data_IF_367882831384
#
_entry.id   IF_367882831384
#
_cell.length_a   1.000
_cell.length_b   1.000
_cell.length_c   1.000
_cell.angle_alpha   90.00
_cell.angle_beta   90.00
_cell.angle_gamma   90.00
#
_symmetry.space_group_name_H-M   'P 1'
#
loop_
_entity.id
_entity.type
_entity.pdbx_description
1 polymer ?
#
# COMPACT_ATOMS: atom_id res chain seq x y z
N UNK A 1 -47.32 50.50 -40.41
CA UNK A 1 -47.01 49.34 -40.06
C UNK A 1 -45.18 49.62 -39.56
N UNK A 2 -45.61 49.31 -38.44
CA UNK A 2 -44.07 49.75 -36.92
C UNK A 2 -44.69 47.99 -36.15
N UNK A 3 -43.37 47.67 -36.84
CA UNK A 3 -43.30 45.96 -36.22
C UNK A 3 -42.64 46.37 -35.23
N UNK A 4 -42.65 46.40 -33.60
CA UNK A 4 -42.47 46.42 -32.66
C UNK A 4 -41.20 44.88 -32.59
N UNK A 5 -39.84 44.96 -32.07
CA UNK A 5 -39.27 43.80 -31.79
C UNK A 5 -38.96 43.75 -30.47
N UNK A 6 -39.92 42.68 -29.85
CA UNK A 6 -39.86 42.55 -28.24
C UNK A 6 -38.46 41.80 -28.46
N UNK A 7 -37.37 42.13 -27.44
CA UNK A 7 -36.09 41.95 -27.41
C UNK A 7 -36.35 41.47 -25.74
N UNK A 8 -36.73 39.17 -25.74
CA UNK A 8 -36.86 38.77 -24.43
C UNK A 8 -35.43 38.67 -23.81
N UNK A 9 -35.06 39.61 -22.91
CA UNK A 9 -33.74 39.18 -22.43
C UNK A 9 -33.81 37.89 -21.65
N UNK A 10 -32.75 36.64 -22.19
CA UNK A 10 -32.93 35.18 -21.52
C UNK A 10 -31.46 36.01 -20.01
N UNK A 11 -32.42 35.53 -19.29
CA UNK A 11 -31.43 35.80 -17.76
C UNK A 11 -30.62 34.17 -17.59
N UNK A 12 -29.73 33.95 -17.53
CA UNK A 12 -29.80 32.82 -17.19
C UNK A 12 -29.72 31.95 -15.94
N UNK A 13 -30.87 31.04 -15.71
CA UNK A 13 -30.92 29.91 -14.68
C UNK A 13 -29.77 30.13 -13.68
N UNK A 14 -29.29 30.46 -13.15
CA UNK A 14 -28.49 29.85 -11.92
C UNK A 14 -28.85 28.80 -11.26
N UNK A 15 -28.78 27.36 -11.97
CA UNK A 15 -28.66 25.79 -11.33
C UNK A 15 -27.73 25.92 -10.48
N UNK A 16 -28.63 25.53 -9.41
CA UNK A 16 -28.34 25.41 -8.30
C UNK A 16 -27.44 23.94 -8.13
N UNK A 17 -25.89 24.09 -8.39
CA UNK A 17 -25.21 23.04 -8.71
C UNK A 17 -25.29 22.43 -7.01
N UNK A 18 -25.69 20.49 -7.83
CA UNK A 18 -26.18 20.12 -6.56
C UNK A 18 -24.68 19.73 -6.10
N UNK A 19 -24.95 19.38 -4.47
CA UNK A 19 -23.45 19.15 -4.06
C UNK A 19 -23.08 17.83 -4.59
N UNK A 20 -21.57 18.20 -4.93
CA UNK A 20 -21.01 16.45 -5.34
C UNK A 20 -21.05 15.45 -4.42
N UNK A 21 -21.46 14.78 -5.29
CA UNK A 21 -21.91 13.32 -3.90
C UNK A 21 -21.36 12.62 -4.32
N UNK A 22 -19.72 12.38 -3.02
CA UNK A 22 -18.69 10.70 -3.95
C UNK A 22 -19.09 9.62 -4.00
N UNK A 23 -18.93 9.55 -6.00
CA UNK A 23 -19.42 8.56 -6.03
C UNK A 23 -18.58 7.13 -6.00
N UNK A 24 -18.71 7.18 -4.94
CA UNK A 24 -18.02 5.67 -4.09
C UNK A 24 -18.59 4.41 -4.70
N UNK A 25 -17.97 3.37 -5.09
CA UNK A 25 -18.19 1.86 -5.45
C UNK A 25 -19.45 1.23 -5.13
N UNK A 26 -20.09 0.58 -5.67
CA UNK A 26 -20.96 -0.36 -5.74
C UNK A 26 -21.51 -0.39 -4.14
N UNK A 27 -22.30 0.62 -3.63
CA UNK A 27 -21.91 0.96 -2.25
C UNK A 27 -22.68 -0.24 -1.38
N UNK A 28 -21.66 -0.80 -0.39
CA UNK A 28 -22.21 -1.43 0.31
C UNK A 28 -23.70 -1.43 0.76
N UNK A 29 -24.71 -2.09 0.55
CA UNK A 29 -25.84 -1.70 1.26
C UNK A 29 -26.10 -2.64 2.24
N UNK A 30 -26.29 -2.40 3.28
CA UNK A 30 -27.03 -2.76 4.27
C UNK A 30 -27.96 -1.87 4.87
N UNK A 31 -29.40 -3.31 4.86
CA UNK A 31 -30.33 -2.39 5.34
C UNK A 31 -31.11 -1.68 3.93
N UNK A 32 -30.65 -1.85 2.91
CA UNK A 32 -31.10 -0.60 1.73
C UNK A 32 -30.51 0.73 2.31
N UNK A 33 -29.46 0.70 3.15
CA UNK A 33 -28.95 2.30 2.88
C UNK A 33 -27.59 2.16 2.47
N UNK A 34 -27.13 3.52 1.90
CA UNK A 34 -25.61 3.16 0.98
C UNK A 34 -24.90 3.62 2.47
N UNK A 35 -23.97 2.50 2.57
CA UNK A 35 -22.77 3.01 3.75
C UNK A 35 -21.57 2.75 3.32
N UNK A 36 -20.36 4.55 4.06
CA UNK A 36 -19.25 4.57 3.17
C UNK A 36 -18.22 3.04 4.16
N UNK A 37 -17.57 2.90 3.28
CA UNK A 37 -16.87 1.63 3.61
C UNK A 37 -15.78 2.15 4.96
N UNK A 38 -15.51 1.44 6.00
CA UNK A 38 -14.47 1.37 6.97
C UNK A 38 -12.67 0.86 6.54
N UNK A 39 -12.52 2.44 7.06
CA UNK A 39 -11.36 1.94 6.49
C UNK A 39 -10.20 2.56 7.11
N UNK A 40 -9.12 1.68 7.71
CA UNK A 40 -7.76 1.92 8.24
C UNK A 40 -6.78 1.54 7.56
N UNK A 41 -5.78 2.60 7.58
CA UNK A 41 -4.64 3.33 6.52
C UNK A 41 -3.30 3.07 7.30
N UNK A 42 -2.72 1.89 7.20
CA UNK A 42 -1.17 1.55 7.56
C UNK A 42 0.11 1.54 6.94
N UNK A 43 0.77 2.76 6.86
CA UNK A 43 1.52 3.83 5.87
C UNK A 43 2.70 3.99 6.45
N UNK A 44 3.95 3.68 6.13
CA UNK A 44 5.26 4.54 5.77
C UNK A 44 6.11 5.48 6.07
N UNK A 45 4.79 6.31 5.63
CA UNK A 45 4.64 7.84 5.78
C UNK A 45 6.20 8.52 6.59
N UNK A 46 6.94 9.14 5.66
CA UNK A 46 8.25 10.01 6.63
C UNK A 46 9.05 8.97 6.07
N UNK A 47 9.23 7.62 5.81
CA UNK A 47 10.45 6.79 5.13
C UNK A 47 10.97 7.52 4.14
N UNK A 48 11.69 6.54 3.20
CA UNK A 48 12.39 6.81 1.94
C UNK A 48 11.91 6.91 0.71
N UNK A 49 10.48 6.90 0.87
CA UNK A 49 9.74 7.42 -0.12
C UNK A 49 8.45 8.33 0.06
N UNK A 50 8.47 9.29 -0.52
CA UNK A 50 7.64 10.46 -0.03
C UNK A 50 6.12 10.26 -0.85
N UNK A 51 5.92 9.35 -1.79
CA UNK A 51 4.57 9.12 -2.37
C UNK A 51 3.27 8.50 -1.64
N UNK A 52 3.57 8.00 -0.59
CA UNK A 52 2.84 8.03 0.68
C UNK A 52 2.09 9.60 1.57
N UNK A 53 3.14 11.13 1.30
CA UNK A 53 2.35 12.28 1.26
C UNK A 53 1.53 12.65 0.12
N UNK A 54 1.76 11.90 -0.89
CA UNK A 54 0.97 12.43 -2.24
C UNK A 54 -0.55 11.57 -1.51
N UNK A 55 -0.20 9.94 -1.29
CA UNK A 55 -1.69 9.21 -1.00
C UNK A 55 -2.50 9.87 0.02
N UNK A 56 -1.83 10.68 1.38
CA UNK A 56 -2.04 10.77 2.52
C UNK A 56 -3.09 12.28 1.87
N UNK A 57 -2.60 13.08 0.72
CA UNK A 57 -3.23 14.10 0.42
C UNK A 57 -4.39 13.58 -0.09
N UNK A 58 -4.62 12.61 -1.56
CA UNK A 58 -5.56 12.41 -2.04
C UNK A 58 -6.45 11.31 -0.85
N UNK A 59 -6.00 10.77 0.16
CA UNK A 59 -7.70 10.35 0.98
C UNK A 59 -7.98 11.84 1.48
N UNK A 60 -7.18 12.72 2.70
CA UNK A 60 -7.65 13.66 2.88
C UNK A 60 -8.89 14.64 2.14
N UNK A 61 -8.59 14.92 0.98
CA UNK A 61 -9.52 15.31 0.01
C UNK A 61 -10.97 14.43 -0.30
N UNK A 62 -10.76 13.08 0.27
CA UNK A 62 -11.77 12.17 -0.02
C UNK A 62 -12.19 11.98 0.87
N UNK A 63 -11.86 12.75 2.14
CA UNK A 63 -12.44 11.74 3.72
C UNK A 63 -13.87 11.91 3.79
N UNK A 64 -14.59 12.68 2.74
CA UNK A 64 -16.24 12.27 2.68
C UNK A 64 -16.81 11.09 2.12
N UNK A 65 -15.46 10.64 1.47
CA UNK A 65 -16.00 9.22 0.56
C UNK A 65 -15.90 7.60 1.95
N UNK A 66 -15.37 7.84 3.41
CA UNK A 66 -15.23 6.89 4.14
C UNK A 66 -15.64 7.47 5.33
N UNK A 67 -15.57 6.13 5.95
CA UNK A 67 -15.68 6.21 7.26
C UNK A 67 -13.99 5.66 8.23
N UNK A 68 -12.77 7.02 7.88
CA UNK A 68 -11.97 6.53 8.50
C UNK A 68 -11.96 6.36 10.33
N UNK A 69 -10.88 5.12 10.24
CA UNK A 69 -11.05 4.63 11.73
C UNK A 69 -10.00 4.69 12.08
N UNK A 70 -8.82 5.03 11.50
CA UNK A 70 -7.27 4.63 12.02
C UNK A 70 -5.99 5.33 10.78
N UNK A 71 -5.18 6.05 11.61
CA UNK A 71 -3.92 6.44 10.54
C UNK A 71 -2.66 5.95 11.45
N UNK A 72 -2.35 4.79 11.16
CA UNK A 72 -1.05 3.97 11.40
C UNK A 72 0.12 4.02 10.77
N UNK A 73 1.19 5.02 11.84
CA UNK A 73 2.49 4.84 11.46
C UNK A 73 2.75 3.35 11.37
N UNK A 74 3.49 2.74 10.61
CA UNK A 74 4.20 1.28 10.61
C UNK A 74 5.13 1.52 9.48
N UNK A 75 6.09 2.27 9.67
CA UNK A 75 7.31 2.31 9.40
C UNK A 75 8.19 1.33 8.74
N UNK A 76 8.45 1.21 7.47
CA UNK A 76 9.10 0.53 6.67
C UNK A 76 10.34 0.03 6.92
N UNK A 77 11.65 0.66 5.68
CA UNK A 77 12.97 0.99 6.31
C UNK A 77 13.55 2.12 5.77
N UNK A 78 13.44 2.44 7.16
CA UNK A 78 13.16 4.26 7.62
C UNK A 78 12.51 4.67 8.70
N UNK A 79 12.89 6.01 9.13
CA UNK A 79 11.93 6.49 10.21
C UNK A 79 10.50 6.72 10.41
N UNK A 80 9.58 5.80 9.45
CA UNK A 80 8.01 6.63 9.36
C UNK A 80 7.45 7.21 10.80
N UNK A 81 6.36 8.10 10.62
CA UNK A 81 6.49 8.88 11.88
C UNK A 81 5.10 9.37 11.90
N UNK A 82 4.54 9.18 13.03
CA UNK A 82 3.21 9.89 13.19
C UNK A 82 3.34 11.27 13.18
N UNK A 83 4.24 12.07 12.79
CA UNK A 83 4.78 13.29 12.84
C UNK A 83 4.43 14.36 11.25
N UNK A 84 4.58 12.93 10.58
CA UNK A 84 4.25 13.39 9.27
C UNK A 84 2.68 13.39 8.96
N UNK A 85 2.49 12.61 9.90
CA UNK A 85 0.64 12.12 9.52
C UNK A 85 -0.26 13.76 9.83
N UNK A 86 1.16 13.84 11.16
CA UNK A 86 0.04 15.03 11.75
C UNK A 86 0.53 16.08 10.79
N UNK A 87 1.47 16.70 10.52
CA UNK A 87 2.00 17.66 9.40
C UNK A 87 1.10 17.64 8.28
N UNK A 88 0.51 16.69 7.67
CA UNK A 88 -0.26 16.50 6.60
C UNK A 88 -1.40 16.96 6.71
N UNK A 89 -2.10 15.94 7.88
CA UNK A 89 -3.27 17.18 8.45
C UNK A 89 -3.42 18.66 8.80
N UNK A 90 -2.10 18.82 9.45
CA UNK A 90 -2.38 20.34 9.69
C UNK A 90 -1.99 21.04 8.23
N UNK A 91 -2.03 20.77 6.93
CA UNK A 91 -1.72 20.95 6.06
C UNK A 91 -3.33 21.01 5.57
N UNK A 92 -3.93 20.16 5.48
CA UNK A 92 -5.52 19.60 4.97
C UNK A 92 -6.16 20.73 5.89
N UNK A 93 -5.92 20.89 7.20
CA UNK A 93 -6.80 21.99 8.16
C UNK A 93 -6.90 23.55 7.69
N UNK A 94 -5.50 23.80 6.67
CA UNK A 94 -5.87 25.13 6.38
C UNK A 94 -6.96 25.19 4.76
N UNK A 95 -6.82 24.23 4.07
CA UNK A 95 -7.23 23.89 3.16
C UNK A 95 -9.23 23.46 3.50
N UNK A 96 -9.29 23.56 4.55
CA UNK A 96 -11.16 22.70 4.97
C UNK A 96 -12.03 23.33 4.51
N UNK A 97 -11.76 24.92 4.48
CA UNK A 97 -12.41 25.78 4.88
C UNK A 97 -13.15 26.06 3.07
N UNK A 98 -11.86 25.85 2.21
CA UNK A 98 -12.56 25.87 1.08
C UNK A 98 -13.23 24.52 0.46
N UNK A 99 -12.54 23.33 0.71
CA UNK A 99 -13.38 22.11 0.36
C UNK A 99 -14.41 22.07 1.20
N UNK A 100 -15.19 22.56 2.31
CA UNK A 100 -16.40 22.36 2.69
C UNK A 100 -17.49 23.28 1.85
N UNK A 101 -16.95 23.87 1.02
CA UNK A 101 -17.54 24.63 -0.28
C UNK A 101 -17.93 24.07 -1.23
N UNK A 102 -17.79 22.84 -1.15
CA UNK A 102 -18.06 21.96 -2.83
C UNK A 102 -18.76 20.45 -1.72
N UNK A 103 -17.70 19.88 -0.72
CA UNK A 103 -18.56 18.62 -0.74
C UNK A 103 -18.64 18.74 1.20
N UNK A 104 -19.84 18.37 1.62
CA UNK A 104 -20.34 18.07 3.16
C UNK A 104 -19.63 16.48 3.28
N UNK A 105 -19.44 16.64 4.58
CA UNK A 105 -18.65 15.33 5.07
C UNK A 105 -17.29 15.05 5.79
N UNK A 106 -16.75 15.71 4.83
CA UNK A 106 -15.10 15.96 4.94
C UNK A 106 -15.27 15.72 6.59
N UNK A 107 -13.81 15.22 7.17
CA UNK A 107 -13.13 14.92 8.38
C UNK A 107 -12.59 16.36 8.57
N UNK A 108 -13.48 16.39 10.34
CA UNK A 108 -12.29 17.46 10.52
C UNK A 108 -11.27 16.64 11.49
N UNK A 109 -10.00 17.69 11.65
CA UNK A 109 -8.50 17.50 11.94
C UNK A 109 -8.41 17.50 12.78
N UNK A 110 -9.31 17.99 13.84
CA UNK A 110 -9.39 17.06 15.51
C UNK A 110 -9.66 15.68 15.54
N UNK A 111 -10.90 15.20 14.92
CA UNK A 111 -10.94 13.97 14.62
C UNK A 111 -10.21 12.57 13.87
N UNK A 112 -9.62 13.80 13.29
CA UNK A 112 -8.16 13.04 12.48
C UNK A 112 -7.22 12.61 13.17
N UNK A 113 -6.91 13.67 13.81
CA UNK A 113 -5.72 13.52 14.89
C UNK A 113 -5.76 12.59 15.90
N UNK A 114 -7.42 12.55 16.44
CA UNK A 114 -7.33 11.13 17.59
C UNK A 114 -7.06 9.57 16.57
N UNK A 115 -7.39 9.62 15.47
CA UNK A 115 -7.28 8.63 14.97
C UNK A 115 -5.94 8.04 14.21
N UNK A 116 -4.30 8.82 14.84
CA UNK A 116 -3.13 8.55 14.76
C UNK A 116 -2.56 7.84 15.31
N UNK A 117 -2.03 6.69 15.21
CA UNK A 117 -1.41 5.61 15.87
C UNK A 117 -0.38 5.80 15.87
N UNK A 118 0.86 5.47 16.45
CA UNK A 118 2.32 5.10 16.25
C UNK A 118 2.25 3.23 16.25
N UNK A 119 2.22 2.78 14.83
CA UNK A 119 2.87 1.30 15.08
C UNK A 119 4.53 1.13 15.48
N UNK A 120 4.96 0.31 14.80
CA UNK A 120 6.38 -0.71 14.72
C UNK A 120 7.44 0.44 14.59
N UNK A 121 8.36 0.27 15.16
CA UNK A 121 9.88 0.40 14.48
C UNK A 121 10.44 -0.51 14.70
N UNK A 122 11.10 -0.53 13.54
CA UNK A 122 12.35 -1.61 13.21
C UNK A 122 11.83 -2.85 12.66
N UNK A 123 12.54 -3.86 12.11
CA UNK A 123 12.23 -5.38 11.78
C UNK A 123 11.97 -6.34 12.86
N UNK A 124 10.62 -6.70 12.32
CA UNK A 124 9.82 -7.92 13.31
C UNK A 124 11.17 -9.18 13.70
N UNK A 125 11.55 -9.93 14.00
CA UNK A 125 12.10 -11.24 14.64
C UNK A 125 11.48 -12.32 12.92
N UNK A 126 12.35 -13.13 13.00
CA UNK A 126 11.64 -14.50 12.11
C UNK A 126 10.09 -15.38 12.28
N UNK A 127 10.00 -15.02 13.44
CA UNK A 127 8.62 -15.60 14.27
C UNK A 127 7.25 -14.54 13.47
N UNK A 128 7.80 -13.52 12.72
CA UNK A 128 6.81 -12.46 11.99
C UNK A 128 6.53 -11.65 12.81
N UNK A 129 6.60 -11.45 14.15
CA UNK A 129 5.71 -10.97 15.50
C UNK A 129 6.55 -10.11 16.27
N UNK A 130 6.28 -9.42 17.12
CA UNK A 130 7.19 -9.23 18.56
C UNK A 130 5.82 -8.46 19.52
N UNK A 131 6.85 -7.70 19.86
CA UNK A 131 5.78 -6.31 21.08
C UNK A 131 4.16 -6.03 20.54
N UNK A 132 3.23 -6.02 21.17
CA UNK A 132 1.97 -4.80 20.55
C UNK A 132 2.28 -3.38 20.57
N UNK A 133 2.03 -2.88 19.42
CA UNK A 133 2.27 -1.39 19.19
C UNK A 133 0.92 -0.83 19.43
N UNK A 134 1.02 0.50 19.65
CA UNK A 134 -0.18 1.36 19.83
C UNK A 134 -0.57 1.52 18.36
N UNK A 135 -0.55 1.25 17.33
CA UNK A 135 -1.32 0.82 15.82
C UNK A 135 -1.46 -0.52 16.00
N UNK A 136 -1.19 -1.56 16.50
CA UNK A 136 -1.31 -2.78 16.01
C UNK A 136 -2.45 -3.07 17.60
N UNK A 137 -2.55 -2.48 18.63
CA UNK A 137 -3.56 -2.49 19.49
C UNK A 137 -5.06 -1.59 18.92
N UNK A 138 -4.70 -0.53 17.92
CA UNK A 138 -5.78 0.47 17.28
C UNK A 138 -6.52 -0.80 15.91
N UNK A 139 -5.99 -1.62 15.55
CA UNK A 139 -6.31 -2.82 14.45
C UNK A 139 -7.27 -3.60 15.25
N UNK A 140 -6.80 -4.10 16.50
CA UNK A 140 -7.98 -5.05 16.62
C UNK A 140 -8.98 -4.48 17.50
N UNK A 141 -8.65 -3.12 18.48
CA UNK A 141 -9.97 -2.40 18.77
C UNK A 141 -10.75 -1.91 17.36
N UNK A 142 -10.73 -1.46 16.96
CA UNK A 142 -11.37 -1.30 15.18
C UNK A 142 -12.24 -2.33 14.81
N UNK A 143 -11.04 -3.55 14.69
CA UNK A 143 -11.91 -4.65 14.24
C UNK A 143 -12.92 -5.26 15.24
N UNK A 144 -12.59 -5.18 16.20
CA UNK A 144 -13.99 -5.80 17.01
C UNK A 144 -15.20 -5.06 17.42
N UNK A 145 -15.07 -3.81 17.25
CA UNK A 145 -16.36 -2.79 17.47
C UNK A 145 -17.58 -3.69 16.58
N UNK A 146 -19.05 -3.37 17.40
CA UNK A 146 -19.80 -4.22 16.44
C UNK A 146 -20.61 -3.38 15.32
N UNK A 147 -19.95 -3.66 14.40
CA UNK A 147 -20.33 -2.90 13.04
C UNK A 147 -20.10 -4.12 12.24
N UNK A 148 -21.43 -4.95 11.46
CA UNK A 148 -21.56 -5.60 10.42
C UNK A 148 -20.70 -5.74 9.34
N UNK A 149 -19.93 -4.14 9.01
CA UNK A 149 -19.22 -3.66 7.72
C UNK A 149 -17.78 -4.57 8.48
N UNK A 150 -17.32 -5.53 6.98
CA UNK A 150 -15.79 -5.60 7.17
C UNK A 150 -15.01 -4.27 7.53
N UNK A 151 -13.82 -4.16 8.48
CA UNK A 151 -12.55 -3.29 8.56
C UNK A 151 -11.47 -3.18 7.46
N UNK A 152 -11.71 -2.90 6.66
CA UNK A 152 -10.72 -2.54 5.14
C UNK A 152 -9.36 -1.81 5.98
N UNK A 153 -8.36 -2.77 5.93
CA UNK A 153 -7.04 -2.11 6.29
C UNK A 153 -6.21 -2.14 5.28
N UNK A 154 -5.84 -1.05 4.78
CA UNK A 154 -5.18 -0.48 3.28
C UNK A 154 -3.43 -0.03 3.82
N UNK A 155 -2.68 -1.14 3.41
CA UNK A 155 -1.37 -0.84 3.85
C UNK A 155 -0.46 -0.73 2.81
N UNK A 156 0.01 0.35 3.39
CA UNK A 156 0.97 1.21 2.29
C UNK A 156 2.60 0.86 2.67
N UNK A 157 2.93 0.22 3.48
CA UNK A 157 4.18 -0.11 3.71
C UNK A 157 3.99 -1.68 3.86
N UNK A 158 4.90 -1.92 4.99
CA UNK A 158 5.16 -3.39 5.75
C UNK A 158 3.74 -3.86 6.45
N UNK A 159 3.70 -5.00 6.82
CA UNK A 159 2.72 -6.10 7.33
C UNK A 159 2.28 -6.01 8.99
N UNK A 160 3.67 -5.36 9.08
CA UNK A 160 4.24 -5.84 10.89
C UNK A 160 2.62 -5.38 11.57
N UNK A 161 2.66 -4.18 11.39
CA UNK A 161 1.09 -3.82 12.62
C UNK A 161 0.10 -5.33 12.31
N UNK A 162 -0.20 -5.15 11.09
CA UNK A 162 -0.89 -6.64 10.71
C UNK A 162 -1.33 -7.25 11.24
N UNK A 163 0.56 -8.11 10.99
CA UNK A 163 0.45 -9.50 11.70
C UNK A 163 0.70 -9.44 13.13
N UNK A 164 1.07 -8.62 13.66
CA UNK A 164 0.77 -8.40 15.37
C UNK A 164 -0.33 -8.08 15.68
N UNK A 165 -1.14 -7.71 15.02
CA UNK A 165 -2.89 -8.06 15.93
C UNK A 165 -3.70 -9.13 15.49
N UNK A 166 -3.10 -9.75 14.68
CA UNK A 166 -3.52 -11.11 14.36
C UNK A 166 -2.87 -11.95 14.78
N UNK A 167 -1.74 -11.45 15.62
CA UNK A 167 -1.39 -12.72 16.94
C UNK A 167 -1.50 -12.74 17.94
N UNK A 168 -2.34 -11.14 18.05
CA UNK A 168 -2.66 -10.96 19.40
C UNK A 168 -4.18 -11.49 19.85
N UNK A 169 -4.93 -11.13 18.65
CA UNK A 169 -6.03 -11.39 18.38
C UNK A 169 -6.92 -12.10 17.37
N UNK A 170 -6.53 -13.76 17.35
CA UNK A 170 -6.73 -13.91 15.93
C UNK A 170 -7.85 -14.00 15.33
N UNK A 171 -9.10 -13.82 16.18
CA UNK A 171 -10.47 -13.81 15.93
C UNK A 171 -11.11 -12.82 15.04
N UNK A 172 -10.05 -11.27 14.88
CA UNK A 172 -10.30 -10.16 14.07
C UNK A 172 -9.72 -10.91 12.42
N UNK A 173 -9.31 -11.99 12.18
CA UNK A 173 -8.91 -12.05 10.60
C UNK A 173 -10.34 -12.53 9.91
N UNK A 174 -11.52 -13.07 10.27
CA UNK A 174 -12.64 -12.86 9.66
C UNK A 174 -13.50 -11.57 9.35
N UNK A 175 -12.93 -10.39 10.31
CA UNK A 175 -13.40 -9.15 9.97
C UNK A 175 -13.16 -8.20 9.58
N UNK A 176 -11.30 -8.66 8.97
CA UNK A 176 -10.41 -7.79 8.44
C UNK A 176 -10.19 -7.77 6.61
N UNK A 177 -9.99 -6.94 6.30
CA UNK A 177 -10.03 -6.58 4.85
C UNK A 177 -8.78 -5.90 4.41
N UNK A 178 -7.67 -7.02 3.78
CA UNK A 178 -6.63 -5.91 3.87
C UNK A 178 -6.40 -5.83 2.21
N UNK A 179 -5.94 -4.68 1.53
CA UNK A 179 -5.35 -4.06 0.64
C UNK A 179 -3.79 -3.74 0.28
N UNK A 180 -2.83 -4.68 0.10
CA UNK A 180 -1.76 -4.23 0.51
C UNK A 180 -0.77 -4.01 -0.76
N UNK A 181 -0.49 -2.48 -0.75
CA UNK A 181 0.54 -2.12 -1.59
C UNK A 181 2.07 -2.98 -1.14
N UNK A 182 2.00 -4.21 -2.01
CA UNK A 182 3.29 -4.78 -1.68
C UNK A 182 4.57 -4.85 -2.09
N UNK A 183 4.89 -5.45 -3.33
CA UNK A 183 5.84 -5.15 -4.07
C UNK A 183 7.05 -4.69 -3.55
N UNK A 184 7.76 -3.60 -4.03
CA UNK A 184 9.07 -3.66 -2.80
C UNK A 184 9.08 -3.50 -1.24
N UNK A 185 7.75 -3.27 -0.64
CA UNK A 185 7.32 -3.71 0.79
C UNK A 185 7.41 -4.45 1.02
N UNK A 186 7.15 -5.68 0.81
CA UNK A 186 7.80 -7.05 1.04
C UNK A 186 8.96 -7.06 1.92
N UNK A 187 9.84 -6.54 1.04
CA UNK A 187 11.16 -6.86 1.55
C UNK A 187 11.96 -6.50 2.95
N UNK A 188 10.90 -5.06 3.18
CA UNK A 188 10.44 -4.37 4.76
C UNK A 188 10.37 -5.03 5.96
N UNK A 189 8.76 -5.77 5.32
CA UNK A 189 8.02 -6.71 6.12
C UNK A 189 8.16 -8.41 6.16
N UNK A 190 9.32 -8.84 5.36
CA UNK A 190 9.09 -10.65 4.41
C UNK A 190 8.85 -11.23 5.27
N UNK A 191 9.55 -11.25 7.35
CA UNK A 191 8.59 -12.17 8.22
C UNK A 191 7.69 -11.86 8.60
N UNK A 192 6.62 -10.74 8.99
CA UNK A 192 5.40 -10.56 9.21
C UNK A 192 4.94 -11.17 7.79
N UNK A 193 4.89 -10.77 6.52
CA UNK A 193 4.27 -11.68 5.56
C UNK A 193 3.94 -13.29 5.58
N UNK A 194 5.34 -13.94 6.15
CA UNK A 194 5.44 -15.10 6.23
C UNK A 194 4.60 -15.70 7.44
N UNK A 195 4.32 -14.68 8.40
CA UNK A 195 3.74 -15.28 9.59
C UNK A 195 1.97 -15.66 8.96
N UNK A 196 1.73 -14.17 8.28
CA UNK A 196 0.54 -14.36 8.16
C UNK A 196 -0.08 -15.11 7.35
N UNK A 197 0.89 -15.30 5.82
CA UNK A 197 0.54 -16.44 4.82
C UNK A 197 0.30 -17.96 5.71
N UNK A 198 1.30 -18.35 6.60
CA UNK A 198 1.25 -19.66 7.06
C UNK A 198 0.34 -19.75 8.62
N UNK A 199 -0.04 -18.57 8.74
CA UNK A 199 -1.17 -18.98 9.99
C UNK A 199 -2.37 -18.06 10.01
N UNK A 200 -2.75 -17.08 8.50
CA UNK A 200 -3.98 -16.89 8.39
C UNK A 200 -3.85 -17.09 6.63
N UNK A 201 -4.21 -18.58 6.37
CA UNK A 201 -4.31 -17.97 4.23
C UNK A 201 -5.49 -17.76 4.16
N UNK A 202 -6.98 -18.44 4.95
CA UNK A 202 -8.07 -17.51 4.75
C UNK A 202 -8.00 -16.08 4.78
N UNK A 203 -7.13 -15.18 5.36
CA UNK A 203 -7.38 -13.63 5.14
C UNK A 203 -7.56 -13.60 3.78
N UNK A 204 -8.84 -12.82 4.22
CA UNK A 204 -9.21 -11.14 2.75
C UNK A 204 -8.16 -10.58 2.27
N UNK A 205 -7.28 -11.25 1.18
CA UNK A 205 -6.20 -10.46 1.13
C UNK A 205 -6.27 -10.00 -0.47
N UNK A 206 -6.07 -8.34 -0.94
CA UNK A 206 -5.23 -8.39 -1.81
C UNK A 206 -3.92 -7.73 -1.91
N UNK A 207 -2.98 -8.67 -2.50
CA UNK A 207 -1.85 -8.73 -2.31
C UNK A 207 -1.78 -8.10 -4.07
N UNK A 208 -1.25 -6.84 -3.71
CA UNK A 208 -0.94 -5.72 -4.81
C UNK A 208 0.68 -5.52 -5.00
N UNK A 209 1.33 -6.31 -5.77
CA UNK A 209 2.39 -6.52 -5.89
C UNK A 209 3.10 -5.43 -7.08
N UNK A 210 2.51 -5.88 -7.93
CA UNK A 210 2.74 -4.68 -9.59
C UNK A 210 1.81 -4.02 -10.45
N UNK A 211 0.30 -4.61 -9.94
CA UNK A 211 -0.72 -4.06 -10.59
C UNK A 211 -0.62 -2.39 -10.25
N UNK A 212 -0.44 -1.96 -9.03
CA UNK A 212 -0.24 -0.87 -9.07
C UNK A 212 0.43 0.30 -9.67
N UNK A 213 1.50 -0.44 -10.14
CA UNK A 213 2.33 0.72 -11.06
C UNK A 213 1.94 1.09 -12.04
N UNK A 214 0.63 0.22 -12.60
CA UNK A 214 -0.06 1.12 -13.69
C UNK A 214 -0.56 2.37 -13.75
N UNK A 215 -0.61 3.00 -12.48
CA UNK A 215 -0.91 4.11 -11.33
C UNK A 215 0.21 5.31 -11.61
N UNK A 216 1.50 4.63 -11.45
CA UNK A 216 2.45 5.55 -11.49
C UNK A 216 2.68 6.60 -12.75
N UNK A 217 3.03 8.06 -11.87
CA UNK A 217 3.16 8.67 -13.29
C UNK A 217 4.59 8.11 -13.76
N UNK A 218 5.17 8.14 -14.99
CA UNK A 218 6.23 8.46 -15.57
C UNK A 218 7.08 10.10 -15.68
N UNK A 219 7.91 10.66 -14.89
CA UNK A 219 8.56 11.88 -14.51
C UNK A 219 9.27 12.40 -16.31
N UNK A 220 9.17 11.04 -16.51
CA UNK A 220 10.14 11.73 -18.18
C UNK A 220 8.88 12.28 -19.21
N UNK A 221 8.01 11.62 -19.15
CA UNK A 221 6.76 12.24 -19.75
C UNK A 221 6.29 13.31 -19.46
N UNK A 222 5.72 13.87 -19.79
CA UNK A 222 5.68 15.37 -19.75
C UNK A 222 3.90 15.84 -20.20
N UNK A 223 2.78 14.77 -20.75
CA UNK A 223 1.56 15.09 -21.25
C UNK A 223 0.68 15.39 -19.50
N UNK A 224 0.20 15.37 -19.78
CA UNK A 224 -1.28 16.51 -19.33
C UNK A 224 -1.69 15.39 -17.98
N UNK A 225 -1.68 14.25 -18.10
CA UNK A 225 -2.07 13.33 -16.89
C UNK A 225 -0.61 12.77 -16.13
N UNK A 226 0.60 12.88 -16.73
CA UNK A 226 2.50 12.71 -16.20
C UNK A 226 2.69 13.61 -15.62
N UNK A 227 4.08 13.97 -15.99
CA UNK A 227 5.01 15.43 -15.84
C UNK A 227 4.24 16.64 -15.74
N UNK A 228 3.06 16.87 -16.44
CA UNK A 228 2.25 18.18 -16.62
C UNK A 228 0.76 18.35 -15.56
N UNK A 229 1.07 16.98 -14.52
CA UNK A 229 -0.38 17.35 -13.96
C UNK A 229 -0.28 18.70 -12.69
N UNK A 230 0.96 18.56 -12.45
CA UNK A 230 1.36 19.40 -11.36
C UNK A 230 0.82 21.05 -11.60
N UNK A 231 1.80 21.26 -12.97
CA UNK A 231 1.62 22.61 -13.30
C UNK A 231 0.09 22.99 -13.89
N UNK A 232 -0.25 21.91 -14.37
CA UNK A 232 -1.94 22.06 -14.70
C UNK A 232 -2.92 22.77 -13.57
N UNK A 233 -2.74 21.29 -12.88
CA UNK A 233 -4.16 21.05 -11.88
C UNK A 233 -3.57 21.54 -10.41
N UNK A 234 -2.67 21.46 -10.02
CA UNK A 234 -1.97 21.30 -8.66
C UNK A 234 -1.80 22.64 -8.15
N UNK A 235 -0.42 23.04 -8.63
CA UNK A 235 0.47 24.22 -8.57
C UNK A 235 -0.38 25.34 -7.59
N UNK A 236 -1.35 26.12 -8.37
CA UNK A 236 -1.86 26.87 -7.39
C UNK A 236 -3.34 26.54 -6.62
N UNK A 237 -3.63 24.80 -5.94
CA UNK A 237 -4.58 25.02 -5.42
C UNK A 237 -4.53 24.49 -3.92
N UNK A 238 -4.28 25.86 -3.21
CA UNK A 238 -4.44 25.80 -1.72
C UNK A 238 -2.94 25.36 -1.38
N UNK A 239 -2.92 25.15 0.26
CA UNK A 239 -1.79 24.69 0.88
C UNK A 239 -1.36 23.58 0.66
N UNK A 240 -1.92 22.58 0.62
CA UNK A 240 -1.78 21.27 0.00
C UNK A 240 -1.41 21.01 -1.39
N UNK A 241 -1.73 21.87 -2.46
CA UNK A 241 -1.04 22.03 -3.70
C UNK A 241 0.44 22.58 -3.76
N UNK A 242 0.79 23.22 -2.66
CA UNK A 242 1.55 24.04 -2.43
C UNK A 242 2.88 22.98 -1.73
N UNK A 243 2.14 22.16 -0.62
CA UNK A 243 3.22 20.97 -0.43
C UNK A 243 3.44 19.96 -1.37
N UNK A 244 2.55 19.75 -1.80
CA UNK A 244 2.53 18.47 -3.27
C UNK A 244 3.83 18.76 -4.19
N UNK A 245 4.48 20.10 -4.03
CA UNK A 245 5.89 20.28 -4.90
C UNK A 245 6.83 19.82 -3.87
N UNK A 246 7.17 19.59 -2.51
CA UNK A 246 7.94 19.05 -1.65
C UNK A 246 8.28 17.31 -2.01
N UNK A 247 7.04 16.73 -2.97
CA UNK A 247 7.24 15.43 -3.43
C UNK A 247 7.61 15.31 -5.24
N UNK A 248 8.77 14.20 -5.24
CA UNK A 248 9.32 14.57 -6.24
C UNK A 248 9.06 15.41 -7.42
N UNK A 249 9.47 17.23 -7.17
CA UNK A 249 8.97 18.24 -7.63
C UNK A 249 7.24 17.99 -8.20
N UNK A 250 6.54 17.98 -7.43
CA UNK A 250 4.82 18.01 -7.99
C UNK A 250 4.69 16.90 -9.13
N UNK A 251 5.55 15.58 -9.08
CA UNK A 251 5.09 14.62 -10.18
C UNK A 251 4.57 13.99 -9.25
N UNK A 252 3.46 13.38 -9.90
CA UNK A 252 2.18 12.19 -9.00
C UNK A 252 3.02 10.95 -9.47
N UNK A 253 3.88 10.21 -8.31
CA UNK A 253 3.87 8.87 -7.86
C UNK A 253 2.89 8.05 -7.58
N UNK A 254 2.14 8.33 -6.35
CA UNK A 254 0.99 8.03 -5.42
C UNK A 254 0.82 6.56 -5.87
N UNK A 255 2.41 5.72 -5.44
CA UNK A 255 2.58 4.56 -5.20
C UNK A 255 1.07 3.57 -4.28
N UNK A 256 0.33 4.41 -3.49
CA UNK A 256 -0.23 3.66 -2.38
C UNK A 256 -1.70 4.11 -2.77
N UNK A 257 -2.37 5.31 -3.49
CA UNK A 257 -2.99 5.63 -4.03
C UNK A 257 -4.01 4.51 -4.44
N UNK A 258 -3.59 3.90 -4.99
CA UNK A 258 -4.61 2.53 -5.78
C UNK A 258 -5.27 1.45 -4.64
N UNK A 259 -4.73 1.58 -3.07
CA UNK A 259 -5.65 0.75 -2.72
C UNK A 259 -6.98 1.44 -1.55
N UNK A 260 -6.69 2.78 -2.07
CA UNK A 260 -7.73 3.79 -2.10
C UNK A 260 -8.83 3.94 -3.48
N UNK A 261 -8.25 3.75 -4.38
CA UNK A 261 -8.81 4.04 -5.84
C UNK A 261 -10.19 2.47 -5.69
N UNK A 262 -9.35 1.45 -4.97
CA UNK A 262 -10.31 0.18 -5.05
C UNK A 262 -11.71 0.55 -4.15
N UNK A 263 -11.42 1.33 -3.38
CA UNK A 263 -12.35 1.78 -1.78
C UNK A 263 -12.84 2.94 -2.66
N UNK A 264 -12.76 3.26 -3.50
CA UNK A 264 -13.24 4.54 -4.15
C UNK A 264 -14.85 3.74 -5.78
N UNK A 265 -13.77 2.88 -6.23
CA UNK A 265 -14.41 2.81 -7.34
C UNK A 265 -14.08 1.42 -8.01
N UNK A 266 -14.72 0.37 -6.67
CA UNK A 266 -14.07 -1.36 -6.66
C UNK A 266 -15.53 -2.08 -6.33
N UNK A 267 -15.50 -3.17 -6.76
CA UNK A 267 -16.35 -4.27 -6.08
C UNK A 267 -15.88 -4.77 -4.75
N UNK A 268 -16.60 -4.65 -3.75
CA UNK A 268 -15.84 -4.61 -2.51
C UNK A 268 -16.08 -6.18 -2.22
N UNK A 269 -16.44 -7.04 -2.74
CA UNK A 269 -16.41 -8.42 -2.60
C UNK A 269 -16.19 -9.39 -3.76
N UNK A 270 -15.60 -8.79 -5.33
CA UNK A 270 -15.18 -9.12 -6.23
C UNK A 270 -13.43 -8.49 -6.77
N UNK A 271 -12.37 -9.02 -6.26
CA UNK A 271 -11.59 -8.18 -6.81
C UNK A 271 -11.14 -8.42 -8.48
N UNK A 272 -11.80 -9.62 -8.59
CA UNK A 272 -11.86 -10.31 -10.11
C UNK A 272 -12.52 -9.12 -11.09
N UNK A 273 -13.12 -8.13 -10.55
CA UNK A 273 -13.95 -7.36 -11.46
C UNK A 273 -12.91 -5.87 -11.74
N UNK A 274 -13.39 -5.37 -12.38
CA UNK A 274 -12.24 -4.12 -12.95
C UNK A 274 -12.71 -2.93 -11.94
N UNK A 275 -11.71 -2.43 -11.75
CA UNK A 275 -12.31 -0.96 -10.41
C UNK A 275 -10.93 0.10 -10.63
N UNK A 276 -11.36 1.18 -10.20
CA UNK A 276 -10.26 1.83 -10.41
C UNK A 276 -8.69 1.82 -9.76
N UNK A 277 -8.60 0.57 -9.18
CA UNK A 277 -6.96 0.49 -9.05
C UNK A 277 -6.48 -0.97 -9.42
N UNK A 278 -7.06 -1.44 -10.61
CA UNK A 278 -7.06 -2.20 -11.58
C UNK A 278 -8.28 -3.95 -11.26
N UNK A 279 -7.89 -4.87 -11.86
CA UNK A 279 -8.60 -6.04 -11.19
C UNK A 279 -6.93 -6.98 -10.93
N UNK A 280 -7.83 -7.84 -10.06
CA UNK A 280 -7.17 -8.91 -9.42
C UNK A 280 -7.23 -10.18 -9.91
N UNK A 281 -6.41 -11.70 -9.94
CA UNK A 281 -6.85 -12.71 -9.65
C UNK A 281 -6.43 -13.44 -8.62
N UNK A 282 -8.07 -14.23 -8.46
CA UNK A 282 -7.85 -15.44 -7.43
C UNK A 282 -6.61 -16.39 -7.42
N UNK A 283 -5.46 -16.55 -5.86
CA UNK A 283 -4.83 -17.41 -6.03
C UNK A 283 -4.82 -18.20 -5.25
N UNK A 284 -4.47 -19.35 -5.04
CA UNK A 284 -4.12 -20.35 -4.05
C UNK A 284 -3.11 -20.78 -3.92
N UNK A 285 -2.22 -20.16 -4.11
CA UNK A 285 -0.40 -20.11 -3.38
C UNK A 285 0.12 -18.58 -3.73
N UNK A 286 1.36 -18.44 -2.65
CA UNK A 286 2.29 -17.50 -2.85
C UNK A 286 3.49 -18.15 -3.40
N UNK A 287 4.72 -16.94 -3.80
CA UNK A 287 5.91 -17.80 -4.39
C UNK A 287 6.44 -17.72 -3.12
N UNK A 288 7.45 -18.99 -2.87
CA UNK A 288 8.35 -18.71 -2.00
C UNK A 288 9.67 -19.95 -2.56
N UNK A 289 10.66 -19.79 -2.54
CA UNK A 289 12.02 -20.72 -2.58
C UNK A 289 12.83 -20.52 -1.75
N UNK A 290 13.19 -21.92 -0.96
CA UNK A 290 13.96 -22.25 0.06
C UNK A 290 15.13 -22.94 -0.34
N UNK A 291 16.20 -22.49 0.04
CA UNK A 291 17.52 -22.51 -0.08
C UNK A 291 18.05 -23.55 0.88
N UNK A 292 19.27 -24.86 0.96
CA UNK A 292 19.80 -25.49 1.89
C UNK A 292 21.83 -24.77 1.47
N UNK A 293 21.82 -23.58 2.43
CA UNK A 293 22.99 -22.74 2.04
C UNK A 293 23.13 -21.85 0.96
N UNK A 294 24.41 -21.53 0.53
CA UNK A 294 24.42 -20.18 -0.27
C UNK A 294 24.05 -20.96 -1.73
N UNK A 295 23.61 -19.64 -2.92
CA UNK A 295 22.98 -20.00 -4.11
C UNK A 295 24.20 -19.35 -5.15
N UNK A 296 23.68 -19.94 -6.48
CA UNK A 296 24.76 -19.34 -7.71
C UNK A 296 23.90 -18.60 -9.05
N UNK A 297 24.31 -18.54 -9.60
CA UNK A 297 23.47 -17.55 -10.68
C UNK A 297 22.52 -18.87 -11.66
N UNK A 298 22.73 -19.87 -11.14
CA UNK A 298 21.65 -21.20 -11.65
C UNK A 298 20.39 -21.09 -10.81
N UNK A 299 20.63 -21.08 -9.49
CA UNK A 299 19.46 -20.86 -8.55
C UNK A 299 18.50 -19.93 -9.10
N UNK A 300 17.16 -19.95 -9.48
CA UNK A 300 16.20 -19.01 -9.61
C UNK A 300 14.74 -19.20 -8.70
N UNK A 301 14.29 -17.87 -8.36
CA UNK A 301 13.81 -17.07 -7.25
C UNK A 301 12.74 -16.60 -8.48
N UNK A 302 11.32 -16.48 -7.89
CA UNK A 302 10.34 -15.29 -8.59
C UNK A 302 10.72 -13.74 -8.11
N UNK A 303 10.34 -13.12 -8.55
CA UNK A 303 9.95 -11.18 -8.31
C UNK A 303 8.78 -11.47 -7.26
N UNK A 304 9.10 -10.65 -6.74
CA UNK A 304 8.61 -10.44 -5.68
C UNK A 304 7.85 -11.92 -4.51
N UNK A 305 8.25 -12.74 -5.10
CA UNK A 305 8.41 -14.16 -3.94
C UNK A 305 9.30 -13.99 -2.44
N UNK A 306 8.79 -14.81 -1.84
CA UNK A 306 10.12 -14.69 -0.91
C UNK A 306 10.89 -15.94 -0.80
N UNK A 307 12.33 -14.95 -0.75
CA UNK A 307 13.44 -16.49 -0.74
C UNK A 307 13.95 -16.51 0.44
N UNK A 308 14.20 -17.64 0.89
CA UNK A 308 14.25 -17.95 2.53
C UNK A 308 16.07 -19.11 2.24
N UNK A 309 16.90 -18.61 3.13
CA UNK A 309 18.14 -19.46 3.13
C UNK A 309 18.20 -20.38 4.38
N UNK A 310 18.37 -21.39 4.03
CA UNK A 310 18.72 -21.85 5.60
C UNK A 310 20.29 -21.90 5.49
N UNK A 311 21.25 -21.38 6.53
CA UNK A 311 22.26 -21.62 6.59
C UNK A 311 22.60 -22.41 7.86
N UNK A 312 24.22 -22.58 8.01
CA UNK A 312 25.13 -23.52 8.77
C UNK A 312 26.24 -22.67 9.19
N UNK A 313 26.43 -22.27 10.34
CA UNK A 313 27.13 -21.84 11.04
C UNK A 313 27.79 -21.90 12.56
N UNK A 314 28.53 -21.11 13.14
CA UNK A 314 28.98 -21.17 14.46
C UNK A 314 27.83 -21.83 15.69
N UNK A 315 27.56 -22.63 16.14
CA UNK A 315 27.04 -23.28 17.28
C UNK A 315 27.03 -22.09 18.55
N UNK A 316 26.02 -21.00 19.09
CA UNK A 316 26.20 -20.51 19.54
C UNK A 316 25.11 -20.93 21.02
N UNK A 317 25.67 -21.11 22.41
CA UNK A 317 24.51 -20.84 23.10
C UNK A 317 23.85 -19.79 24.11
N UNK A 318 24.81 -18.58 23.57
CA UNK A 318 24.65 -17.36 24.34
C UNK A 318 23.68 -16.34 23.17
N UNK A 319 23.54 -16.86 21.85
CA UNK A 319 22.46 -16.23 21.49
C UNK A 319 20.76 -16.80 21.34
N UNK A 320 20.43 -16.04 22.10
CA UNK A 320 18.36 -16.49 21.82
C UNK A 320 17.95 -16.32 20.59
N UNK A 321 17.09 -17.69 19.91
CA UNK A 321 16.38 -18.17 19.02
C UNK A 321 15.87 -17.08 18.63
N UNK A 322 15.93 -16.51 17.50
CA UNK A 322 15.23 -15.45 16.60
C UNK A 322 16.09 -14.23 16.92
N UNK A 323 16.99 -14.40 17.80
CA UNK A 323 18.07 -13.04 17.57
C UNK A 323 18.80 -12.72 16.49
N UNK A 324 18.35 -11.36 15.51
CA UNK A 324 19.39 -10.92 14.66
C UNK A 324 20.83 -10.87 14.55
N UNK A 325 21.32 -11.82 13.92
CA UNK A 325 22.87 -11.80 14.18
C UNK A 325 23.92 -12.03 12.75
N UNK A 326 22.85 -12.36 12.10
CA UNK A 326 23.57 -12.03 10.42
C UNK A 326 23.33 -11.06 9.78
N UNK A 327 23.72 -10.59 8.58
CA UNK A 327 23.80 -9.28 8.02
C UNK A 327 24.02 -10.14 6.25
N UNK A 328 22.77 -9.90 5.66
CA UNK A 328 22.61 -9.68 3.77
C UNK A 328 23.02 -9.04 3.48
N UNK A 329 24.00 -8.83 2.53
CA UNK A 329 24.66 -7.05 2.03
C UNK A 329 23.88 -7.63 0.05
N UNK A 330 22.77 -6.75 -0.20
CA UNK A 330 22.19 -7.11 -1.69
C UNK A 330 21.75 -6.15 -2.03
N UNK A 331 22.36 -5.49 -3.43
CA UNK A 331 21.68 -4.28 -4.43
C UNK A 331 21.98 -3.14 -3.46
N UNK A 332 22.91 -3.16 -2.46
CA UNK A 332 23.55 -1.46 -1.53
C UNK A 332 22.86 -1.49 -0.34
N UNK A 333 21.69 -3.01 -0.22
CA UNK A 333 20.90 -2.75 1.44
C UNK A 333 21.52 -3.67 2.06
N UNK A 334 21.18 -3.63 3.49
CA UNK A 334 21.56 -4.94 4.31
C UNK A 334 19.89 -5.11 5.04
N UNK A 335 20.51 -6.38 4.87
CA UNK A 335 18.96 -7.40 6.04
C UNK A 335 19.48 -7.88 6.76
N UNK A 336 18.35 -8.01 8.01
CA UNK A 336 18.69 -8.81 9.11
C UNK A 336 18.38 -10.62 8.89
N UNK A 337 19.21 -11.09 8.85
CA UNK A 337 19.23 -12.72 9.32
C UNK A 337 19.36 -13.54 10.61
N UNK A 338 18.52 -14.27 11.00
CA UNK A 338 18.41 -14.79 12.44
C UNK A 338 18.71 -16.30 12.96
N UNK A 339 19.67 -15.90 14.11
CA UNK A 339 19.44 -17.42 14.76
C UNK A 339 18.29 -18.35 15.16
N UNK A 340 18.40 -19.74 14.75
CA UNK A 340 17.52 -20.64 14.77
C UNK A 340 17.97 -21.74 16.00
N UNK A 341 19.06 -21.78 16.48
CA UNK A 341 19.57 -22.75 17.40
C UNK A 341 20.82 -23.83 16.64
N UNK A 342 21.24 -24.46 17.60
CA UNK A 342 21.93 -25.38 17.01
C UNK A 342 22.68 -24.92 15.62
N UNK A 343 23.11 -23.94 15.39
CA UNK A 343 24.34 -23.52 13.98
C UNK A 343 23.49 -23.03 12.75
N UNK A 344 21.88 -23.20 13.19
CA UNK A 344 21.22 -22.85 12.13
C UNK A 344 20.87 -21.71 12.13
N UNK A 345 21.03 -20.98 10.89
CA UNK A 345 20.24 -19.34 10.95
C UNK A 345 19.23 -19.42 9.61
N UNK A 346 18.77 -18.53 9.29
CA UNK A 346 17.44 -18.30 8.97
C UNK A 346 17.61 -16.68 8.23
N UNK A 347 17.86 -16.64 6.62
CA UNK A 347 17.37 -15.27 6.22
C UNK A 347 16.70 -15.22 5.21
N UNK A 348 15.61 -14.61 5.29
CA UNK A 348 14.62 -14.06 4.31
C UNK A 348 14.62 -12.73 3.17
N UNK A 349 14.31 -12.64 1.91
CA UNK A 349 14.73 -11.51 1.49
C UNK A 349 13.29 -11.70 0.16
N UNK A 350 13.29 -10.95 -0.24
CA UNK A 350 12.12 -10.40 -1.30
C UNK A 350 12.46 -9.20 -2.26
N UNK A 351 12.55 -9.31 -3.57
CA UNK A 351 12.78 -8.39 -4.68
C UNK A 351 11.66 -8.23 -5.74
N UNK A 352 11.80 -6.83 -6.23
CA UNK A 352 10.68 -6.34 -7.69
C UNK A 352 11.46 -6.34 -8.72
N UNK A 353 13.43 -6.77 -8.38
CA UNK A 353 14.18 -6.85 -8.98
C UNK A 353 14.29 -7.81 -9.83
N UNK A 354 14.34 -7.84 -11.88
CA UNK A 354 14.80 -9.62 -12.53
C UNK A 354 16.57 -9.07 -12.51
N UNK A 355 16.85 -10.08 -13.08
CA UNK A 355 18.33 -10.61 -13.42
C UNK A 355 18.87 -11.15 -12.37
N UNK A 356 20.43 -11.63 -12.46
CA UNK A 356 21.35 -11.93 -11.13
C UNK A 356 21.45 -11.08 -10.66
N UNK A 357 21.47 -11.52 -9.02
CA UNK A 357 22.03 -10.75 -8.08
C UNK A 357 23.05 -11.43 -7.35
N UNK A 358 23.70 -10.51 -7.07
CA UNK A 358 25.29 -10.27 -6.20
C UNK A 358 25.19 -10.31 -4.58
N UNK A 359 25.43 -10.83 -3.97
CA UNK A 359 25.46 -11.00 -2.75
C UNK A 359 26.04 -11.53 -1.54
N UNK A 360 26.53 -11.12 -0.44
CA UNK A 360 27.37 -11.33 0.73
C UNK A 360 26.36 -11.62 2.22
N UNK A 361 26.99 -12.28 2.50
CA UNK A 361 26.60 -12.77 4.22
C UNK A 361 27.34 -12.52 5.38
N UNK A 362 26.88 -11.18 6.07
CA UNK A 362 28.17 -11.31 6.79
C UNK A 362 27.99 -11.48 8.11
N UNK A 363 28.72 -11.42 9.48
CA UNK A 363 28.22 -11.55 10.92
C UNK A 363 29.24 -11.49 11.69
N UNK A 364 28.90 -10.45 13.17
CA UNK A 364 29.98 -10.27 13.90
C UNK A 364 30.50 -11.57 15.23
N UNK A 365 29.23 -12.88 14.83
CA UNK A 365 29.53 -13.77 15.33
C UNK A 365 31.26 -14.40 15.36
N UNK A 366 31.89 -14.72 16.35
CA UNK A 366 32.75 -15.25 16.33
C UNK A 366 33.34 -16.96 15.46
N UNK A 367 34.19 -16.88 14.68
CA UNK A 367 33.79 -18.18 13.66
C UNK A 367 33.00 -17.80 12.35
N UNK A 368 32.00 -17.06 12.40
CA UNK A 368 31.50 -17.16 10.95
C UNK A 368 31.92 -16.79 10.11
N UNK A 369 31.83 -17.50 8.75
CA UNK A 369 32.77 -17.32 7.40
C UNK A 369 31.87 -16.08 7.03
N UNK A 370 32.11 -15.09 6.29
CA UNK A 370 31.49 -14.83 5.36
C UNK A 370 31.29 -15.27 4.05
N UNK A 371 30.24 -15.48 3.49
CA UNK A 371 29.66 -16.07 2.50
C UNK A 371 29.32 -15.38 0.85
N UNK A 372 29.66 -15.31 0.07
CA UNK A 372 29.25 -15.11 -0.87
C UNK A 372 28.46 -15.90 -2.06
N UNK A 373 27.51 -15.70 -2.65
CA UNK A 373 26.48 -16.06 -3.59
C UNK A 373 25.90 -14.72 -4.23
N UNK A 374 24.87 -15.92 -5.44
CA UNK A 374 24.00 -15.09 -6.55
C UNK A 374 22.83 -15.80 -6.08
N UNK A 375 22.17 -14.86 -7.32
CA UNK A 375 20.39 -15.41 -7.16
C UNK A 375 19.53 -14.69 -8.02
N UNK A 376 19.09 -15.72 -9.31
CA UNK A 376 18.40 -15.16 -10.30
C UNK A 376 16.84 -14.85 -10.27
N UNK A 377 16.64 -13.60 -10.39
CA UNK A 377 15.18 -12.97 -10.09
C UNK A 377 14.60 -13.22 -11.68
N UNK A 378 13.42 -14.43 -11.49
CA UNK A 378 12.66 -14.34 -12.89
C UNK A 378 11.60 -13.63 -12.57
N UNK A 379 10.80 -12.98 -13.91
CA UNK A 379 9.40 -12.54 -13.95
C UNK A 379 8.45 -13.35 -14.15
N UNK A 380 7.38 -13.29 -13.71
CA UNK A 380 6.35 -13.98 -13.41
C UNK A 380 5.64 -14.94 -14.90
N UNK A 381 6.38 -15.02 -15.78
CA UNK A 381 5.49 -15.27 -16.93
C UNK A 381 5.17 -17.17 -16.65
N UNK A 382 4.53 -17.18 -16.57
CA UNK A 382 4.06 -18.93 -16.22
C UNK A 382 5.36 -19.62 -15.61
N UNK A 383 5.30 -18.94 -14.30
CA UNK A 383 6.76 -19.61 -13.64
C UNK A 383 6.19 -20.91 -13.09
N UNK A 384 5.98 -22.41 -12.70
CA UNK A 384 5.67 -23.42 -12.18
C UNK A 384 5.61 -23.42 -11.13
N UNK A 385 4.10 -23.81 -10.23
CA UNK A 385 4.48 -23.66 -9.11
C UNK A 385 5.37 -24.67 -8.25
N UNK A 386 6.22 -24.28 -7.24
CA UNK A 386 7.03 -25.11 -6.68
C UNK A 386 6.43 -25.88 -5.16
N UNK A 387 6.75 -26.89 -4.68
CA UNK A 387 5.89 -27.81 -3.60
C UNK A 387 6.78 -26.83 -2.44
N UNK A 388 7.91 -25.69 -2.70
CA UNK A 388 7.88 -24.50 -1.39
C UNK A 388 7.52 -23.71 -1.16
N UNK A 389 5.83 -22.94 -2.07
CA UNK A 389 5.13 -22.29 -2.42
C UNK A 389 4.46 -22.42 -1.25
N UNK A 390 3.87 -21.31 -0.50
CA UNK A 390 3.01 -20.76 0.50
C UNK A 390 1.56 -21.23 0.10
N UNK A 391 0.76 -22.29 0.83
CA UNK A 391 -0.33 -22.44 0.34
C UNK A 391 -1.53 -21.40 1.01
N UNK A 392 -2.50 -20.62 0.04
CA UNK A 392 -3.66 -19.70 0.62
C UNK A 392 -4.71 -19.91 0.29
N UNK A 393 -6.00 -19.39 0.87
CA UNK A 393 -7.33 -19.93 0.91
C UNK A 393 -8.43 -19.50 -0.33
N UNK A 394 -9.42 -19.42 -0.14
CA UNK A 394 -10.25 -18.83 -0.96
C UNK A 394 -9.91 -17.35 -1.01
N UNK A 395 -9.70 -16.56 -0.16
CA UNK A 395 -9.84 -15.07 -0.13
C UNK A 395 -8.72 -14.74 -0.48
N UNK A 396 -7.29 -14.94 -1.10
CA UNK A 396 -6.71 -14.18 -1.76
C UNK A 396 -6.41 -13.58 -3.04
N UNK A 397 -5.71 -12.40 -3.19
CA UNK A 397 -6.12 -12.24 -4.84
C UNK A 397 -4.78 -11.85 -4.96
N UNK A 398 -4.19 -11.57 -5.98
CA UNK A 398 -2.57 -11.04 -6.33
C UNK A 398 -2.66 -10.62 -8.30
N UNK A 399 -2.17 -10.07 -8.58
CA UNK A 399 -1.67 -9.48 -9.98
C UNK A 399 -1.85 -10.46 -10.85
N UNK A 400 -2.98 -9.95 -11.98
CA UNK A 400 -3.15 -10.51 -13.15
C UNK A 400 -1.77 -10.94 -13.89
N UNK A 401 -1.37 -12.16 -14.16
CA UNK A 401 -0.11 -12.73 -14.89
C UNK A 401 -0.96 -12.79 -16.56
N UNK A 402 -1.60 -12.28 -16.63
CA UNK A 402 -2.53 -12.66 -18.10
C UNK A 402 -1.76 -11.51 -19.10
N UNK A 403 -1.31 -11.65 -20.29
CA UNK A 403 -0.68 -11.21 -21.41
C UNK A 403 -0.81 -9.52 -21.45
N UNK A 404 -2.44 -9.55 -21.45
CA UNK A 404 -3.01 -8.16 -21.91
C UNK A 404 -2.95 -7.69 -20.44
N UNK A 405 -2.97 -8.12 -19.68
CA UNK A 405 -2.67 -7.18 -17.97
C UNK A 405 -1.24 -6.74 -17.62
N UNK A 406 0.16 -7.19 -18.53
CA UNK A 406 0.82 -6.80 -18.88
C UNK A 406 1.05 -5.19 -19.25
N UNK A 407 2.18 -4.55 -18.32
CA UNK A 407 2.38 -2.75 -18.40
C UNK A 407 3.76 -2.86 -18.24
N UNK A 408 4.54 -2.46 -18.65
CA UNK A 408 5.88 -2.04 -18.67
C UNK A 408 6.62 -3.10 -17.40
N UNK A 409 6.86 -4.19 -17.91
CA UNK A 409 7.37 -5.28 -17.29
C UNK A 409 6.93 -5.53 -15.90
N UNK A 410 5.22 -5.11 -15.57
CA UNK A 410 4.71 -5.24 -14.61
C UNK A 410 3.48 -6.38 -14.58
N UNK A 411 3.15 -7.55 -14.37
CA UNK A 411 2.10 -8.10 -14.48
C UNK A 411 0.88 -6.88 -13.57
N UNK A 412 -0.15 -7.47 -14.31
CA UNK A 412 -1.64 -6.71 -13.72
C UNK A 412 -1.65 -4.94 -14.23
N UNK A 413 -0.37 -4.29 -14.49
CA UNK A 413 -0.44 -3.20 -14.28
C UNK A 413 -1.28 -2.11 -15.61
N UNK A 414 -1.58 -3.04 -16.30
CA UNK A 414 -2.29 -2.57 -17.73
C UNK A 414 -3.71 -2.28 -17.35
N UNK A 415 -4.31 -3.30 -16.50
CA UNK A 415 -5.57 -3.33 -15.99
C UNK A 415 -5.69 -1.86 -15.16
N UNK A 416 -4.67 -1.30 -14.57
CA UNK A 416 -4.70 -0.36 -13.57
C UNK A 416 -4.53 1.14 -14.82
N UNK A 417 -3.54 1.01 -15.59
CA UNK A 417 -2.84 2.25 -16.64
C UNK A 417 -4.44 2.53 -17.35
N UNK A 418 -5.18 1.64 -17.83
CA UNK A 418 -5.98 2.24 -18.55
C UNK A 418 -7.56 2.90 -18.21
N UNK A 419 -7.26 2.77 -16.41
CA UNK A 419 -8.55 3.44 -15.84
C UNK A 419 -8.13 5.06 -15.36
N UNK A 420 -6.09 5.31 -15.48
CA UNK A 420 -5.78 6.21 -14.85
C UNK A 420 -6.52 7.16 -15.03
N UNK A 421 -6.61 7.59 -16.53
CA UNK A 421 -7.07 9.31 -16.73
C UNK A 421 -8.35 9.24 -16.02
N UNK A 422 -9.01 8.38 -15.63
CA UNK A 422 -10.74 8.88 -15.12
C UNK A 422 -10.09 9.05 -13.64
N UNK A 423 -9.40 8.55 -13.34
CA UNK A 423 -8.79 8.80 -12.02
C UNK A 423 -7.86 10.42 -11.72
N UNK A 424 -7.15 10.61 -12.41
CA UNK A 424 -6.96 11.76 -12.82
C UNK A 424 -7.83 12.95 -12.86
N UNK A 425 -8.59 12.66 -14.01
CA UNK A 425 -9.65 13.37 -13.99
C UNK A 425 -10.95 13.83 -12.56
N UNK A 426 -10.66 12.82 -12.34
CA UNK A 426 -11.90 13.26 -11.11
C UNK A 426 -11.22 13.57 -10.10
N UNK A 427 -9.58 13.48 -9.81
CA UNK A 427 -8.85 14.28 -8.86
C UNK A 427 -8.29 15.74 -8.97
N UNK A 428 -8.79 16.11 -10.43
CA UNK A 428 -8.81 17.30 -10.85
C UNK A 428 -9.49 18.29 -10.98
N UNK A 429 -10.62 17.78 -10.57
CA UNK A 429 -12.22 18.66 -9.67
C UNK A 429 -12.07 18.73 -8.20
N UNK A 430 -11.43 18.07 -7.77
CA UNK A 430 -10.81 18.11 -6.23
C UNK A 430 -10.07 19.26 -5.99
N UNK A 431 -9.00 18.97 -7.12
CA UNK A 431 -8.05 20.12 -7.06
C UNK A 431 -8.68 21.97 -7.15
N UNK A 432 -9.64 22.01 -8.13
CA UNK A 432 -9.99 22.78 -8.55
C UNK A 432 -11.37 23.62 -7.63
N UNK A 433 -11.42 22.98 -6.82
CA UNK A 433 -11.99 23.58 -5.52
C UNK A 433 -11.34 24.40 -4.20
N UNK A 434 -9.69 24.41 -4.49
CA UNK A 434 -8.70 24.68 -3.49
C UNK A 434 -8.47 25.60 -4.29
N UNK A 435 -8.64 26.24 -5.85
CA UNK A 435 -8.20 27.59 -6.61
C UNK A 435 -8.87 28.53 -6.67
N UNK A 436 -8.58 29.52 -5.80
CA UNK A 436 -9.15 31.07 -5.77
C UNK A 436 -10.16 30.92 -7.47
N UNK A 437 -11.09 31.82 -6.99
CA UNK A 437 -11.79 32.47 -7.70
C UNK A 437 -11.11 33.50 -8.64
N UNK A 438 -10.60 33.40 -9.47
CA UNK A 438 -10.08 34.57 -10.25
C UNK A 438 -11.10 35.53 -10.78
#
# INVERSE_FOLDING_TARGET
>A
NFIILLIAALFPMFGSATPYSCQTSEKVTLNGKSQKPRVLISTDIGGTDPDDNQSMAHLLMYSDCFDIEGLVSSPSYGNGSVKEIYRMIDVYEKDLPMLRRHASGLMKPGDLRRLVKQGRHGIVPACGYGKPTEGSEWIVAQAQKKDPRPLYVLVWGCLDDVAQALHDAPDIASKLRVHWIGGPNKKWGVNAYCYIVEHFPNLWMIENNTTYRGFLCDTKNKDKWNGGYYDAFIRDAGNLGRDFANYYKGNPKMGDTPSLLYMMKGNPDNPEKQSWAGRFVRCNRTPRTIFNGVTTAKDTAQICGVIEWHLKGPVRNDIAIDSACITLNIRNQQWKGYYRGNGNYLLRHSTYYTGTLDYTITSDIEGFVPLKGQITIQNTWNVAPKNTDCIVGNHWWTDSYAHEDYWNHCAGAYSQFQVREQVMKDWTERWSWLKGRK
#
